data_IF_689495143083
#
_entry.id   IF_689495143083
#
_cell.length_a   1.000
_cell.length_b   1.000
_cell.length_c   1.000
_cell.angle_alpha   90.00
_cell.angle_beta   90.00
_cell.angle_gamma   90.00
#
_symmetry.space_group_name_H-M   'P 1'
#
loop_
_entity.id
_entity.type
_entity.pdbx_description
1 polymer ?
#
# COMPACT_ATOMS: atom_id res chain seq x y z
N UNK A 1 5.35 -61.78 -34.75
CA UNK A 1 6.57 -60.32 -34.30
C UNK A 1 5.20 -59.18 -34.60
N UNK A 2 4.46 -58.55 -33.77
CA UNK A 2 4.34 -56.68 -33.47
C UNK A 2 3.71 -56.47 -32.16
N UNK A 3 4.38 -55.90 -31.59
CA UNK A 3 4.08 -55.24 -30.01
C UNK A 3 3.22 -54.37 -30.53
N UNK A 4 2.07 -54.12 -29.67
CA UNK A 4 1.32 -52.71 -29.59
C UNK A 4 1.35 -52.05 -28.21
N UNK A 5 2.42 -51.58 -28.18
CA UNK A 5 2.70 -50.42 -27.07
C UNK A 5 1.69 -49.60 -26.62
N UNK A 6 0.67 -49.69 -25.25
CA UNK A 6 -0.53 -48.75 -25.29
C UNK A 6 0.49 -47.97 -24.38
N UNK A 7 0.48 -46.57 -24.77
CA UNK A 7 0.71 -45.51 -24.38
C UNK A 7 -0.27 -44.73 -23.20
N UNK A 8 0.00 -45.36 -22.02
CA UNK A 8 -0.43 -44.32 -21.15
C UNK A 8 -0.05 -42.81 -21.57
N UNK A 9 -0.97 -41.97 -21.49
CA UNK A 9 -1.13 -40.60 -21.40
C UNK A 9 -1.28 -39.94 -20.31
N UNK A 10 -0.73 -39.57 -19.24
CA UNK A 10 -0.98 -39.09 -18.12
C UNK A 10 -0.72 -37.44 -18.60
N UNK A 11 -1.97 -37.06 -18.55
CA UNK A 11 -2.39 -35.88 -19.06
C UNK A 11 -2.30 -34.62 -17.28
N UNK A 12 -1.43 -34.23 -17.17
CA UNK A 12 -0.97 -33.15 -15.45
C UNK A 12 -2.11 -32.39 -15.96
N UNK A 13 -3.22 -32.12 -15.49
CA UNK A 13 -4.15 -31.09 -15.68
C UNK A 13 -3.20 -30.19 -14.28
N UNK A 14 -2.77 -29.26 -14.68
CA UNK A 14 -2.17 -28.49 -14.00
C UNK A 14 -3.13 -27.24 -13.70
N UNK A 15 -4.24 -27.38 -12.28
CA UNK A 15 -4.72 -26.42 -11.72
C UNK A 15 -4.13 -24.84 -11.88
N UNK A 16 -4.16 -24.22 -12.76
CA UNK A 16 -3.68 -22.87 -12.76
C UNK A 16 -4.50 -22.14 -11.13
N UNK A 17 -4.22 -22.13 -9.88
CA UNK A 17 -4.51 -21.03 -8.93
C UNK A 17 -4.43 -19.73 -9.21
N UNK A 18 -5.67 -19.20 -10.13
CA UNK A 18 -5.73 -17.97 -10.19
C UNK A 18 -5.73 -16.87 -8.93
N UNK A 19 -4.77 -16.54 -8.32
CA UNK A 19 -4.64 -15.93 -7.03
C UNK A 19 -5.96 -14.61 -7.26
N UNK A 20 -7.25 -15.19 -6.30
CA UNK A 20 -7.77 -14.14 -6.34
C UNK A 20 -7.22 -12.95 -5.66
N UNK A 21 -7.06 -11.72 -6.11
CA UNK A 21 -6.82 -10.58 -5.31
C UNK A 21 -5.72 -9.69 -6.33
N UNK A 22 -5.50 -9.84 -7.31
CA UNK A 22 -4.30 -8.79 -7.93
C UNK A 22 -4.96 -8.60 -9.11
N UNK A 23 -4.84 -7.53 -10.00
CA UNK A 23 -4.50 -7.02 -11.50
C UNK A 23 -6.16 -6.94 -11.55
N UNK A 24 -7.17 -5.72 -10.74
CA UNK A 24 -8.67 -5.71 -10.70
C UNK A 24 -8.90 -4.24 -10.43
N UNK A 25 -7.35 -2.95 -10.29
CA UNK A 25 -7.89 -1.65 -10.09
C UNK A 25 -6.56 -1.58 -10.96
N UNK A 26 -7.27 -0.87 -12.06
CA UNK A 26 -6.85 0.11 -12.72
C UNK A 26 -6.07 1.64 -12.30
N UNK A 27 -4.68 1.91 -13.11
CA UNK A 27 -4.38 3.28 -13.14
C UNK A 27 -5.39 4.39 -13.43
N UNK A 28 -5.58 5.33 -12.67
CA UNK A 28 -6.53 6.51 -12.46
C UNK A 28 -6.07 7.26 -14.40
N UNK A 29 -4.66 7.44 -14.13
CA UNK A 29 -4.26 8.04 -15.57
C UNK A 29 -3.16 7.24 -16.97
N UNK A 30 -3.80 7.91 -17.76
CA UNK A 30 -2.16 7.14 -18.67
C UNK A 30 -1.60 8.31 -18.68
N UNK A 31 -0.09 7.31 -18.25
CA UNK A 31 1.17 8.16 -18.61
C UNK A 31 1.32 8.85 -20.22
N UNK A 32 2.02 9.67 -20.76
CA UNK A 32 2.13 10.14 -21.51
C UNK A 32 3.04 9.61 -22.40
N UNK A 33 3.26 9.89 -24.06
CA UNK A 33 4.11 9.47 -24.54
C UNK A 33 4.23 8.31 -25.40
N UNK A 34 5.06 7.47 -26.10
CA UNK A 34 4.67 6.63 -27.17
C UNK A 34 5.02 5.41 -26.28
N UNK A 35 4.33 4.32 -27.49
CA UNK A 35 4.58 3.20 -26.71
C UNK A 35 5.85 2.44 -26.64
N UNK A 36 6.28 1.62 -25.84
CA UNK A 36 7.39 1.05 -25.60
C UNK A 36 8.02 0.29 -27.31
N UNK A 37 8.85 1.22 -27.92
CA UNK A 37 10.28 0.54 -28.95
C UNK A 37 10.27 -0.96 -28.78
N UNK A 38 10.34 -2.01 -30.03
CA UNK A 38 10.23 -3.37 -29.88
C UNK A 38 11.97 -3.67 -29.14
N UNK A 39 12.81 -2.74 -29.77
CA UNK A 39 14.19 -2.64 -28.73
C UNK A 39 13.81 -2.47 -27.88
N UNK A 40 13.02 -1.54 -27.11
CA UNK A 40 12.91 -1.33 -25.62
C UNK A 40 12.33 -2.43 -24.88
N UNK A 41 11.75 -3.29 -25.15
CA UNK A 41 10.75 -4.43 -24.96
C UNK A 41 12.03 -5.37 -24.96
N UNK A 42 12.93 -6.10 -26.03
CA UNK A 42 14.03 -6.34 -25.82
C UNK A 42 15.04 -6.55 -24.53
N UNK A 43 15.71 -5.01 -24.78
CA UNK A 43 16.19 -4.86 -23.51
C UNK A 43 15.73 -5.14 -22.20
N UNK A 44 14.37 -4.72 -21.81
CA UNK A 44 13.75 -5.33 -20.92
C UNK A 44 14.17 -6.46 -20.23
N UNK A 45 13.52 -7.20 -21.36
CA UNK A 45 13.47 -8.79 -21.54
C UNK A 45 14.62 -9.46 -20.73
N UNK A 46 15.43 -8.58 -21.63
CA UNK A 46 17.01 -9.02 -21.68
C UNK A 46 17.46 -9.27 -19.76
N UNK A 47 17.17 -7.68 -18.99
CA UNK A 47 17.54 -6.95 -17.64
C UNK A 47 16.84 -8.08 -16.63
N UNK A 48 15.67 -8.61 -17.09
CA UNK A 48 14.64 -9.08 -16.35
C UNK A 48 15.55 -10.71 -16.03
N UNK A 49 16.04 -11.19 -16.84
CA UNK A 49 16.72 -12.48 -17.08
C UNK A 49 18.07 -12.36 -16.06
N UNK A 50 19.29 -11.18 -16.80
CA UNK A 50 20.49 -11.02 -16.29
C UNK A 50 20.89 -10.25 -15.36
N UNK A 51 19.62 -9.17 -14.50
CA UNK A 51 19.98 -8.34 -13.28
C UNK A 51 19.10 -8.87 -12.41
N UNK A 52 19.76 -9.35 -11.55
CA UNK A 52 18.83 -9.65 -10.14
C UNK A 52 18.15 -8.34 -9.54
N UNK A 53 16.81 -8.34 -9.11
CA UNK A 53 15.95 -7.07 -8.75
C UNK A 53 16.01 -7.85 -7.10
N UNK A 54 16.98 -7.93 -6.65
CA UNK A 54 17.04 -8.36 -4.68
C UNK A 54 16.03 -7.86 -3.77
N UNK A 55 15.64 -6.34 -3.80
CA UNK A 55 15.48 -5.52 -2.88
C UNK A 55 13.46 -5.67 -3.47
N UNK A 56 13.16 -6.00 -4.63
CA UNK A 56 11.89 -6.14 -5.07
C UNK A 56 11.56 -7.48 -4.52
N UNK A 57 12.83 -8.42 -5.15
CA UNK A 57 11.96 -9.88 -4.59
C UNK A 57 11.63 -9.87 -2.89
N UNK A 58 11.98 -9.07 -2.32
CA UNK A 58 11.96 -9.15 -1.09
C UNK A 58 10.16 -8.20 -0.19
N UNK A 59 9.44 -8.44 -0.87
CA UNK A 59 8.14 -7.38 -1.17
C UNK A 59 7.58 -8.93 -0.37
N UNK A 60 6.81 -9.16 0.68
CA UNK A 60 6.69 -10.00 0.69
C UNK A 60 4.86 -9.62 1.75
N UNK A 61 4.32 -8.33 1.82
CA UNK A 61 2.93 -8.66 1.96
C UNK A 61 2.57 -8.10 1.20
N UNK A 62 1.21 -7.64 0.75
CA UNK A 62 0.15 -6.60 0.03
C UNK A 62 -1.15 -6.70 0.64
N UNK A 63 -1.11 -4.70 0.71
CA UNK A 63 -2.16 -4.00 1.74
C UNK A 63 -2.83 -3.18 0.97
N UNK A 64 -4.01 -3.75 0.84
CA UNK A 64 -5.05 -2.58 0.26
C UNK A 64 -5.84 -1.31 1.12
N UNK A 65 -5.63 -0.10 1.38
CA UNK A 65 -6.34 0.51 2.04
C UNK A 65 -6.52 1.79 1.73
N UNK A 66 -7.30 2.88 2.29
CA UNK A 66 -7.68 4.81 1.87
C UNK A 66 -6.29 5.44 2.75
N UNK A 67 -6.06 6.40 1.76
CA UNK A 67 -5.60 7.50 2.45
C UNK A 67 -6.35 8.75 2.18
N UNK A 68 -6.09 9.97 2.84
CA UNK A 68 -6.71 11.35 2.55
C UNK A 68 -5.31 12.62 2.33
N UNK A 69 -5.50 13.62 2.03
CA UNK A 69 -3.92 14.46 1.90
C UNK A 69 -4.67 14.99 3.43
N UNK A 70 -3.10 15.20 3.81
CA UNK A 70 -3.16 15.32 5.37
C UNK A 70 -3.71 17.42 5.64
N UNK A 71 -4.78 17.64 6.23
CA UNK A 71 -5.45 18.60 6.29
C UNK A 71 -7.18 18.53 5.47
N UNK A 72 -7.39 18.19 4.49
CA UNK A 72 -7.91 17.99 3.39
C UNK A 72 -8.53 16.59 3.45
N UNK A 73 -9.67 16.20 4.16
CA UNK A 73 -10.18 14.89 4.92
C UNK A 73 -10.71 14.39 2.89
N UNK A 74 -11.76 15.73 2.12
CA UNK A 74 -12.20 15.11 1.09
C UNK A 74 -11.90 14.48 -0.16
N UNK A 75 -10.54 14.89 0.04
CA UNK A 75 -9.38 14.63 -1.34
C UNK A 75 -9.01 12.74 -0.70
N UNK A 76 -9.48 11.59 -0.92
CA UNK A 76 -9.57 10.64 -0.50
C UNK A 76 -9.52 9.55 -1.86
N UNK A 77 -8.20 8.66 -1.63
CA UNK A 77 -8.10 7.66 -2.66
C UNK A 77 -7.99 6.13 -2.06
N UNK A 78 -8.17 5.72 -2.65
CA UNK A 78 -7.59 4.11 -2.55
C UNK A 78 -6.38 4.10 -2.80
N UNK A 79 -5.06 2.99 -1.73
CA UNK A 79 -3.97 3.24 -2.11
C UNK A 79 -3.13 1.52 -1.90
N UNK A 80 -2.67 0.98 -2.82
CA UNK A 80 -2.27 -0.33 -3.12
C UNK A 80 -0.62 -0.85 -2.31
N UNK A 81 -0.07 -0.98 -0.87
CA UNK A 81 0.87 -0.95 -0.86
C UNK A 81 1.25 -2.57 -0.81
N UNK A 82 2.79 -2.30 -1.54
CA UNK A 82 3.85 -3.41 -1.44
C UNK A 82 4.93 -3.40 -0.52
N UNK A 83 4.38 -4.08 0.63
CA UNK A 83 5.51 -4.09 2.24
C UNK A 83 6.23 -4.81 2.12
N UNK A 84 7.65 -4.73 2.80
CA UNK A 84 8.76 -5.33 3.18
C UNK A 84 8.69 -5.25 4.56
N UNK A 85 8.77 -6.24 5.54
CA UNK A 85 9.17 -6.21 6.68
C UNK A 85 10.66 -5.93 6.83
N UNK A 86 11.18 -5.22 6.96
CA UNK A 86 12.68 -4.55 7.45
C UNK A 86 13.34 -5.63 8.71
N UNK A 87 12.54 -5.64 10.01
CA UNK A 87 12.36 -6.28 10.56
C UNK A 87 11.02 -6.58 12.01
N UNK A 88 10.95 -6.53 12.94
CA UNK A 88 9.81 -7.07 13.65
C UNK A 88 9.09 -5.52 14.12
N UNK A 89 9.58 -4.21 13.99
CA UNK A 89 9.57 -2.88 14.63
C UNK A 89 9.35 -1.82 13.66
N UNK A 90 10.00 -2.99 12.10
CA UNK A 90 9.56 -1.57 10.79
C UNK A 90 9.44 -2.34 9.88
N UNK A 91 8.48 -1.41 8.71
CA UNK A 91 8.32 -2.02 7.00
C UNK A 91 8.35 -0.90 6.28
N UNK A 92 8.80 -1.06 5.39
CA UNK A 92 8.76 -0.32 4.31
C UNK A 92 7.80 -0.52 3.10
N UNK A 93 7.01 0.49 2.44
CA UNK A 93 5.96 -0.12 1.58
C UNK A 93 6.14 0.91 -0.06
N UNK A 94 6.14 0.42 -0.93
CA UNK A 94 5.89 0.93 -2.43
C UNK A 94 4.27 1.10 -2.24
N UNK A 95 4.08 2.21 -2.86
CA UNK A 95 2.40 2.28 -2.98
C UNK A 95 2.50 2.72 -4.70
N UNK A 96 0.70 2.17 -4.86
CA UNK A 96 0.61 2.12 -6.28
C UNK A 96 -0.60 2.85 -6.74
N UNK A 97 -1.30 2.98 -7.57
CA UNK A 97 -2.82 3.45 -7.59
C UNK A 97 -3.35 2.69 -7.80
N UNK A 98 -3.15 1.29 -8.28
CA UNK A 98 -3.45 -0.04 -8.84
C UNK A 98 -2.82 -0.91 -8.48
N UNK A 99 -2.74 -2.05 -8.64
CA UNK A 99 -2.87 -3.37 -8.67
C UNK A 99 -2.29 -4.63 -10.47
N UNK A 100 -3.29 -3.67 -11.08
CA UNK A 100 -2.47 -3.88 -12.40
C UNK A 100 -1.01 -3.83 -12.97
N UNK A 101 -0.73 -4.13 -14.08
CA UNK A 101 0.53 -4.08 -14.47
C UNK A 101 1.15 -2.64 -14.86
N UNK A 102 -0.24 -1.94 -15.25
CA UNK A 102 0.62 -0.48 -15.76
C UNK A 102 -0.24 0.60 -14.35
N UNK A 103 0.35 0.08 -12.89
CA UNK A 103 -0.08 0.97 -12.34
C UNK A 103 1.10 1.83 -12.24
N UNK A 104 0.69 3.25 -11.28
CA UNK A 104 1.61 4.22 -11.23
C UNK A 104 1.85 4.01 -9.96
N UNK A 105 3.49 4.02 -9.30
CA UNK A 105 4.44 4.31 -8.01
C UNK A 105 3.63 6.09 -7.43
N UNK A 106 2.60 5.98 -6.67
CA UNK A 106 2.52 7.28 -6.41
C UNK A 106 3.05 7.40 -4.70
N UNK A 107 3.63 6.36 -4.06
CA UNK A 107 4.68 6.91 -2.98
C UNK A 107 5.14 5.96 -1.74
N UNK A 108 5.24 6.51 -0.82
CA UNK A 108 6.08 4.87 0.24
C UNK A 108 5.38 5.22 1.25
N UNK A 109 5.49 4.58 2.35
CA UNK A 109 4.76 4.00 3.50
C UNK A 109 6.22 4.01 4.35
N UNK A 110 6.48 4.53 6.02
CA UNK A 110 7.25 3.76 6.70
C UNK A 110 6.22 3.49 7.53
N UNK A 111 6.24 2.34 7.98
CA UNK A 111 5.65 1.81 8.96
C UNK A 111 5.82 1.04 10.62
N UNK A 112 6.44 1.73 12.06
CA UNK A 112 6.91 1.44 13.10
C UNK A 112 6.01 1.14 13.96
N UNK A 113 6.56 0.11 14.90
CA UNK A 113 5.97 -0.29 15.96
C UNK A 113 5.74 0.89 17.16
N UNK A 114 4.71 0.80 18.42
CA UNK A 114 4.05 1.70 19.11
C UNK A 114 5.68 2.21 19.65
N UNK A 115 6.98 1.01 19.97
CA UNK A 115 7.78 0.88 21.00
C UNK A 115 8.70 2.10 20.00
N UNK A 116 9.28 1.90 18.30
CA UNK A 116 9.72 2.66 17.88
C UNK A 116 9.20 4.58 18.01
N UNK A 117 7.78 4.61 17.71
CA UNK A 117 7.13 5.71 17.68
C UNK A 117 7.22 6.32 18.88
N UNK A 118 6.81 5.58 20.11
CA UNK A 118 7.06 6.79 21.39
C UNK A 118 8.55 7.40 21.92
N UNK A 119 9.66 6.94 20.32
CA UNK A 119 10.57 7.37 20.62
C UNK A 119 11.17 8.73 19.77
N UNK A 120 10.12 8.88 18.71
CA UNK A 120 10.21 9.74 17.63
C UNK A 120 10.11 11.28 18.41
N UNK A 121 10.75 12.48 18.12
CA UNK A 121 10.48 13.86 18.90
C UNK A 121 9.12 14.28 18.09
N UNK A 122 8.89 14.83 19.33
CA UNK A 122 7.15 14.98 18.86
C UNK A 122 6.67 15.73 17.97
N UNK A 123 7.49 16.79 17.39
CA UNK A 123 6.99 17.43 15.67
C UNK A 123 7.30 16.26 14.60
N UNK A 124 8.35 15.38 14.56
CA UNK A 124 8.33 13.97 13.82
C UNK A 124 6.70 13.38 13.74
N UNK A 125 6.02 13.00 15.04
CA UNK A 125 5.25 12.56 15.23
C UNK A 125 4.22 12.98 14.42
N UNK A 126 3.99 14.14 14.33
CA UNK A 126 3.00 14.52 13.87
C UNK A 126 2.72 14.94 12.56
N UNK A 127 3.40 13.99 11.40
CA UNK A 127 3.95 13.53 10.44
C UNK A 127 2.93 12.08 10.01
N UNK A 128 2.82 11.22 11.63
CA UNK A 128 2.30 10.44 11.31
C UNK A 128 0.92 10.06 12.16
N UNK A 129 0.36 8.55 11.52
CA UNK A 129 -0.88 8.50 11.50
C UNK A 129 -1.18 7.29 12.44
N UNK A 130 -1.89 7.13 13.03
CA UNK A 130 -2.01 5.63 13.95
C UNK A 130 -3.06 4.78 12.75
N UNK A 131 -2.68 3.17 12.76
CA UNK A 131 -3.53 2.16 11.55
C UNK A 131 -4.46 1.14 12.62
N UNK A 132 -4.79 1.54 14.18
CA UNK A 132 -5.66 0.94 14.99
C UNK A 132 -7.56 1.15 14.28
N UNK A 133 -7.51 2.23 13.69
CA UNK A 133 -9.27 2.40 12.90
C UNK A 133 -8.79 1.86 11.99
N UNK A 134 -7.77 1.97 10.76
CA UNK A 134 -8.23 1.07 9.45
C UNK A 134 -8.00 -0.31 9.59
N UNK A 135 -7.39 -0.94 10.78
CA UNK A 135 -7.44 -2.00 10.75
C UNK A 135 -8.88 -2.64 11.43
N UNK A 136 -9.56 -2.10 12.46
CA UNK A 136 -10.16 -2.45 13.07
C UNK A 136 -11.62 -2.40 12.54
N UNK A 137 -11.90 -1.30 11.72
CA UNK A 137 -12.60 -0.73 10.42
C UNK A 137 -13.23 -1.97 9.20
N UNK A 138 -11.95 -3.05 9.33
CA UNK A 138 -11.75 -3.72 8.06
C UNK A 138 -11.60 -2.99 6.62
N UNK A 139 -11.34 -1.69 7.09
CA UNK A 139 -11.07 -0.46 5.42
C UNK A 139 -9.92 -1.30 5.09
N UNK A 140 -8.54 -1.68 6.06
CA UNK A 140 -7.69 -2.19 5.61
C UNK A 140 -7.87 -3.68 5.42
N UNK A 141 -7.25 -3.71 4.41
CA UNK A 141 -7.66 -5.85 3.71
C UNK A 141 -5.67 -5.83 3.16
N UNK A 142 -5.95 -7.36 3.31
CA UNK A 142 -4.37 -7.73 2.81
C UNK A 142 -5.13 -9.54 1.60
N UNK A 143 -5.28 -8.69 0.66
CA UNK A 143 -6.20 -9.17 -0.60
C UNK A 143 -5.06 -10.93 -1.31
N UNK A 144 -6.34 -11.75 -0.94
CA UNK A 144 -5.70 -13.24 -1.80
C UNK A 144 -4.43 -13.83 -1.18
N UNK A 145 -4.76 -13.77 0.50
CA UNK A 145 -4.68 -14.79 1.32
C UNK A 145 -5.21 -14.88 2.55
N UNK A 146 -5.34 -15.93 3.06
CA UNK A 146 -6.38 -16.67 3.79
C UNK A 146 -6.72 -15.94 5.25
N UNK A 147 -8.36 -16.05 5.57
CA UNK A 147 -8.57 -15.05 6.82
C UNK A 147 -7.73 -15.12 7.99
N UNK A 148 -7.27 -16.50 8.11
CA UNK A 148 -6.31 -16.73 9.59
C UNK A 148 -5.13 -15.75 9.50
N UNK A 149 -4.61 -15.71 8.28
CA UNK A 149 -3.35 -15.04 7.83
C UNK A 149 -3.38 -13.57 7.79
N UNK A 150 -4.61 -13.23 7.57
CA UNK A 150 -4.72 -11.86 7.47
C UNK A 150 -4.85 -11.33 9.00
N UNK A 151 -5.75 -12.31 9.82
CA UNK A 151 -6.16 -11.84 11.21
C UNK A 151 -4.81 -11.79 11.52
N UNK A 152 -3.97 -12.70 12.09
CA UNK A 152 -2.51 -12.29 12.23
C UNK A 152 -1.56 -11.15 12.42
N UNK A 153 -1.53 -10.54 10.88
CA UNK A 153 -1.20 -9.46 10.19
C UNK A 153 -2.13 -8.37 10.71
N UNK A 154 -3.09 -8.46 10.72
CA UNK A 154 -4.25 -7.40 11.35
C UNK A 154 -4.08 -7.37 12.56
N UNK A 155 -3.54 -8.04 13.75
CA UNK A 155 -2.96 -8.03 15.33
C UNK A 155 -1.58 -7.60 15.45
N UNK A 156 -0.94 -7.33 14.36
CA UNK A 156 0.90 -7.13 14.22
C UNK A 156 -0.06 -5.49 13.79
N UNK A 157 -0.27 -4.82 12.99
CA UNK A 157 -0.35 -4.23 12.31
C UNK A 157 -1.66 -2.61 13.25
N UNK A 158 -2.20 -3.47 13.61
CA UNK A 158 -3.54 -2.36 14.96
C UNK A 158 -2.85 -1.36 15.62
N UNK A 159 -1.55 -1.50 16.26
CA UNK A 159 -0.50 -1.00 17.25
C UNK A 159 0.32 -0.06 16.48
N UNK A 160 0.80 -0.40 15.09
CA UNK A 160 1.90 0.44 14.83
C UNK A 160 0.97 2.28 13.82
N UNK A 161 2.06 2.02 13.45
CA UNK A 161 1.64 3.88 13.00
C UNK A 161 2.92 4.21 11.53
N UNK A 162 1.95 4.66 10.82
CA UNK A 162 2.63 4.99 9.40
C UNK A 162 3.11 6.26 8.84
N UNK A 163 3.87 6.58 8.22
CA UNK A 163 4.28 7.93 7.61
C UNK A 163 4.30 7.82 6.19
N UNK A 164 3.14 8.43 5.64
CA UNK A 164 2.98 7.92 4.22
C UNK A 164 3.14 9.50 3.07
N UNK A 165 3.96 9.22 2.30
CA UNK A 165 4.42 10.53 1.49
C UNK A 165 3.90 9.83 -0.02
N UNK A 166 2.88 10.73 -0.31
CA UNK A 166 2.61 10.63 -2.04
C UNK A 166 3.38 11.45 -2.90
N UNK A 167 4.48 10.97 -4.00
CA UNK A 167 4.66 11.80 -4.48
C UNK A 167 4.16 12.23 -6.35
N UNK A 168 3.69 11.09 -6.73
CA UNK A 168 1.98 11.34 -7.57
C UNK A 168 0.72 11.31 -7.19
N UNK A 169 -0.14 12.27 -7.57
CA UNK A 169 -1.45 12.63 -6.98
C UNK A 169 -2.39 11.50 -8.30
N UNK A 170 -2.44 10.66 -8.83
CA UNK A 170 -3.15 10.46 -10.12
C UNK A 170 -4.50 10.59 -9.90
N UNK A 171 -4.99 10.63 -8.77
CA UNK A 171 -6.48 10.97 -8.05
C UNK A 171 -7.16 12.12 -8.78
N UNK A 172 -5.90 12.92 -9.06
CA UNK A 172 -6.72 14.27 -9.77
C UNK A 172 -6.28 14.43 -11.31
N UNK A 173 -6.14 13.33 -11.97
CA UNK A 173 -5.46 13.19 -13.17
C UNK A 173 -5.06 13.85 -13.65
N UNK A 174 -3.66 13.43 -12.86
CA UNK A 174 -2.09 14.54 -13.41
C UNK A 174 -1.42 13.53 -13.86
N UNK A 175 -1.24 13.58 -15.54
CA UNK A 175 -0.51 12.51 -16.00
C UNK A 175 1.08 12.57 -15.88
N UNK A 176 1.47 13.06 -15.06
CA UNK A 176 3.16 13.21 -15.04
C UNK A 176 2.78 13.36 -13.29
N UNK A 177 4.23 13.38 -12.55
CA UNK A 177 4.49 13.47 -11.51
C UNK A 177 5.23 14.77 -10.62
N UNK A 178 4.22 15.47 -10.86
CA UNK A 178 4.68 17.19 -11.05
C UNK A 178 3.80 17.67 -9.64
N UNK A 179 4.28 18.57 -9.35
CA UNK A 179 3.81 19.10 -7.68
C UNK A 179 4.70 18.77 -6.60
N UNK A 180 4.67 19.19 -5.17
CA UNK A 180 4.85 18.86 -4.24
C UNK A 180 4.36 17.57 -3.57
N UNK A 181 5.82 17.03 -2.66
CA UNK A 181 5.33 15.93 -2.17
C UNK A 181 4.26 15.85 -1.13
N UNK A 182 3.57 15.06 -0.54
CA UNK A 182 2.27 15.65 0.35
C UNK A 182 2.47 13.92 1.14
N UNK A 183 2.50 15.02 2.69
CA UNK A 183 1.93 14.12 4.13
C UNK A 183 0.38 13.42 3.51
N UNK A 184 0.05 12.06 3.72
CA UNK A 184 -1.19 11.53 4.00
C UNK A 184 -1.31 10.75 4.98
N UNK A 185 -2.67 11.09 5.31
CA UNK A 185 -2.98 10.33 6.65
C UNK A 185 -4.20 9.37 6.22
N UNK A 186 -4.06 7.93 7.41
CA UNK A 186 -5.15 7.68 7.42
C UNK A 186 -6.43 8.02 8.34
N UNK A 187 -7.30 7.04 8.34
CA UNK A 187 -8.95 7.54 9.27
C UNK A 187 -8.90 7.23 10.50
N UNK A 188 -9.33 7.78 11.31
CA UNK A 188 -9.14 7.51 12.91
C UNK A 188 -10.68 7.22 13.06
N UNK A 189 -12.18 7.38 12.30
CA UNK A 189 -13.16 6.69 12.85
C UNK A 189 -13.82 6.87 12.04
N UNK A 190 -15.26 6.14 12.00
CA UNK A 190 -16.36 5.79 11.55
C UNK A 190 -16.37 6.92 10.52
N UNK A 191 -17.77 7.29 9.52
CA UNK A 191 -17.72 8.28 8.68
C UNK A 191 -17.13 9.44 8.05
N UNK A 192 -15.38 9.02 8.24
CA UNK A 192 -14.91 10.01 7.59
C UNK A 192 -14.80 9.56 6.02
N UNK A 193 -14.37 8.30 6.09
CA UNK A 193 -14.17 7.49 4.69
C UNK A 193 -15.37 7.25 3.93
N UNK A 194 -15.31 7.78 2.66
CA UNK A 194 -16.37 7.56 1.65
C UNK A 194 -16.60 6.17 1.43
N UNK A 195 -17.64 5.85 1.62
CA UNK A 195 -18.33 5.02 1.71
C UNK A 195 -18.87 4.21 -0.06
N UNK A 196 -18.47 4.92 -0.98
CA UNK A 196 -18.77 4.56 -2.25
C UNK A 196 -17.53 3.86 -2.99
N UNK A 197 -16.18 4.63 -2.09
CA UNK A 197 -14.74 4.52 -1.98
C UNK A 197 -14.52 2.78 -1.83
N UNK A 198 -15.51 2.48 -0.69
CA UNK A 198 -15.05 1.31 0.14
C UNK A 198 -16.21 0.38 -0.67
N UNK A 199 -17.51 0.73 -1.00
CA UNK A 199 -18.11 -0.41 -1.64
C UNK A 199 -17.45 -1.01 -2.99
N UNK A 200 -16.87 0.01 -3.74
CA UNK A 200 -16.05 -0.10 -5.17
C UNK A 200 -15.00 -1.03 -5.30
N UNK A 201 -14.25 -0.30 -3.84
CA UNK A 201 -13.24 -1.79 -3.67
C UNK A 201 -13.57 -3.00 -3.52
N UNK A 202 -14.96 -3.02 -2.11
CA UNK A 202 -15.18 -4.62 -1.49
C UNK A 202 -15.80 -5.21 -3.41
N UNK A 203 -16.44 -5.03 -3.71
CA UNK A 203 -16.98 -5.08 -4.82
C UNK A 203 -15.70 -5.73 -6.12
N UNK A 204 -14.74 -5.00 -6.10
CA UNK A 204 -13.32 -5.57 -6.68
C UNK A 204 -12.36 -6.65 -6.42
N UNK A 205 -12.57 -6.37 -5.44
CA UNK A 205 -11.94 -7.53 -4.48
C UNK A 205 -12.67 -8.71 -3.52
N UNK A 206 -14.00 -8.87 -4.39
CA UNK A 206 -14.93 -9.46 -4.05
C UNK A 206 -14.92 -9.98 -1.98
N UNK A 207 -14.76 -9.02 -1.57
CA UNK A 207 -14.58 -8.29 0.18
C UNK A 207 -15.77 -8.31 0.85
N UNK A 208 -16.18 -8.23 1.97
CA UNK A 208 -16.81 -7.25 2.52
C UNK A 208 -16.12 -6.70 4.21
N UNK A 209 -16.55 -5.66 4.12
CA UNK A 209 -15.44 -4.73 4.63
C UNK A 209 -16.65 -4.95 5.91
N UNK A 210 -17.88 -4.99 6.53
CA UNK A 210 -18.24 -5.18 7.72
C UNK A 210 -18.35 -6.69 7.92
N UNK A 211 -17.61 -7.54 7.14
CA UNK A 211 -17.03 -9.16 7.92
C UNK A 211 -15.83 -9.15 8.30
N UNK A 212 -14.97 -8.42 7.56
CA UNK A 212 -13.63 -7.50 8.29
C UNK A 212 -13.51 -7.35 9.28
N UNK A 213 -14.81 -6.41 9.66
CA UNK A 213 -14.73 -5.46 10.69
C UNK A 213 -14.70 -6.79 11.85
N UNK A 214 -16.04 -7.67 11.48
CA UNK A 214 -17.02 -8.69 12.58
C UNK A 214 -15.52 -9.50 12.82
N UNK A 215 -14.71 -10.15 11.95
CA UNK A 215 -13.71 -10.96 12.00
C UNK A 215 -12.63 -10.64 12.70
N UNK A 216 -12.75 -9.23 13.35
CA UNK A 216 -11.54 -8.30 14.20
C UNK A 216 -11.87 -8.26 15.37
N UNK A 217 -12.95 -8.51 15.66
CA UNK A 217 -13.70 -7.84 16.97
C UNK A 217 -13.10 -8.30 18.23
N UNK A 218 -12.05 -9.76 17.93
CA UNK A 218 -11.30 -10.12 19.39
C UNK A 218 -9.99 -9.24 19.26
N UNK A 219 -9.59 -8.62 18.29
CA UNK A 219 -8.31 -7.56 18.14
C UNK A 219 -8.43 -6.69 19.25
N UNK A 220 -7.46 -6.23 20.68
CA UNK A 220 -7.55 -5.32 21.21
C UNK A 220 -8.06 -4.02 20.86
N UNK A 221 -8.40 -3.02 21.02
CA UNK A 221 -8.24 -1.33 21.05
C UNK A 221 -6.63 -0.77 21.06
N UNK A 222 -6.23 -0.62 20.75
CA UNK A 222 -4.79 -0.05 21.16
C UNK A 222 -5.25 1.51 21.48
N UNK A 223 -4.19 2.32 22.77
CA UNK A 223 -4.67 3.85 22.99
C UNK A 223 -3.34 4.04 22.34
N UNK A 224 -3.69 5.44 21.60
CA UNK A 224 -2.99 5.85 20.58
C UNK A 224 -2.14 6.38 20.95
N UNK A 225 -0.70 7.09 20.66
CA UNK A 225 -0.29 7.50 21.68
C UNK A 225 0.21 8.82 20.75
N UNK A 226 0.46 9.65 22.29
CA UNK A 226 0.89 11.48 21.74
C UNK A 226 1.21 11.74 20.53
N UNK A 227 1.00 12.66 20.14
CA UNK A 227 1.48 13.24 18.68
C UNK A 227 1.24 12.41 17.39
N UNK A 228 0.56 11.45 17.36
CA UNK A 228 -0.39 11.16 15.87
C UNK A 228 -1.63 11.55 15.64
N UNK A 229 -1.93 11.14 14.57
CA UNK A 229 -2.96 11.91 14.06
C UNK A 229 -3.61 13.64 13.96
N UNK A 230 -2.15 14.01 14.00
CA UNK A 230 -1.97 15.56 14.64
C UNK A 230 -3.29 16.36 14.15
N UNK A 231 -3.27 16.22 13.16
CA UNK A 231 -4.36 16.99 12.22
C UNK A 231 -5.67 16.90 12.78
N UNK A 232 -6.11 15.99 13.45
CA UNK A 232 -7.41 15.82 14.29
C UNK A 232 -7.19 17.16 15.56
N UNK A 233 -6.35 17.68 15.83
CA UNK A 233 -6.01 18.79 16.80
C UNK A 233 -5.72 20.18 15.82
N UNK A 234 -5.66 20.11 14.15
CA UNK A 234 -6.04 21.06 13.24
C UNK A 234 -4.61 21.24 13.14
N UNK A 235 -3.77 20.46 13.82
CA UNK A 235 -2.23 20.37 13.33
C UNK A 235 -1.69 19.93 12.49
N UNK A 236 -2.14 21.00 11.14
CA UNK A 236 -1.57 20.27 9.87
C UNK A 236 -0.40 19.89 9.36
N UNK A 237 0.54 19.70 9.16
CA UNK A 237 2.15 19.55 8.85
C UNK A 237 1.88 18.58 7.48
N UNK A 238 2.96 19.97 6.53
CA UNK A 238 3.13 19.43 4.86
C UNK A 238 4.81 19.76 4.70
N UNK A 239 5.46 19.29 3.68
CA UNK A 239 6.27 19.53 2.93
C UNK A 239 6.19 20.99 2.28
N UNK A 240 7.62 21.50 2.42
CA UNK A 240 7.77 22.65 2.16
C UNK A 240 8.87 22.57 0.70
N UNK A 241 8.28 23.17 -0.59
CA UNK A 241 9.36 23.50 -1.57
C UNK A 241 9.83 24.54 -1.24
N UNK A 242 11.14 24.78 -1.07
CA UNK A 242 11.50 26.23 -0.95
C UNK A 242 12.76 26.28 -1.98
N UNK A 243 13.44 27.69 -2.28
CA UNK A 243 14.75 28.09 -3.01
C UNK A 243 15.45 28.45 -1.88
N UNK A 244 15.46 28.46 -0.33
CA UNK A 244 16.01 28.34 0.70
C UNK A 244 16.96 26.85 0.91
N UNK A 245 18.22 27.15 0.41
CA UNK A 245 19.44 25.62 0.74
C UNK A 245 19.76 26.11 1.92
N UNK A 246 19.14 24.96 2.94
CA UNK A 246 19.74 24.66 4.14
C UNK A 246 20.89 23.37 3.90
N UNK A 247 21.96 23.21 4.24
CA UNK A 247 22.86 22.22 4.00
C UNK A 247 22.07 21.00 4.96
N UNK A 248 22.80 19.53 4.84
CA UNK A 248 22.80 19.13 6.26
C UNK A 248 23.49 18.80 6.70
N UNK A 249 23.14 18.64 8.26
CA UNK A 249 24.19 19.13 8.93
C UNK A 249 25.61 17.73 8.82
N UNK A 250 25.58 16.86 8.44
CA UNK A 250 26.10 15.76 7.72
C UNK A 250 27.03 16.39 6.40
N UNK A 251 28.29 16.41 6.45
CA UNK A 251 29.11 15.86 5.46
C UNK A 251 29.64 15.09 5.92
N UNK A 252 29.76 13.51 4.77
CA UNK A 252 30.54 12.57 4.83
C UNK A 252 31.77 12.65 4.74
#
# INVERSE_FOLDING_TARGET
MENKHTFLVCSLASLLLLGCGGNNTDSYVKAPGGEKTAKTKVLEAGADVLQKKTPLSKIDAYLNGFHFYNGNLQGQMEAHHYVTQLNEDLHQAVMYDGNGPDAKLMGVEYIISERLFKKLPLEERKLWHSHHHEVKSGTLIAPGIPDVAEHELMEKLVSTYGKIIHTWHTDRDLELPFGSPMVMMGFTKDGQLNQELVADRDKRFNVSTAEKRKQREDIPMPKVVEGANAWEQGEVRQLQITNKYEAPEHQH
#
